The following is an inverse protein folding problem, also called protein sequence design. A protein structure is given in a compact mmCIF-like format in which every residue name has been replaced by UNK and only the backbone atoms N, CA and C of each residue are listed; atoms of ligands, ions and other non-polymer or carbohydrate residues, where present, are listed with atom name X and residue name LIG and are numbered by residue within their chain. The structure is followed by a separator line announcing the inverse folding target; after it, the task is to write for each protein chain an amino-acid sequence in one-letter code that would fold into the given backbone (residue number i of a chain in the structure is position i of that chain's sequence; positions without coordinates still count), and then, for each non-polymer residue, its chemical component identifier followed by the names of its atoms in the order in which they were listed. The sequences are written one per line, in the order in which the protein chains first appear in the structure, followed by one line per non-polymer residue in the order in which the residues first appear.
data_IF_440443309771
#
_entry.id   IF_440443309771
#
_cell.length_a   1.000
_cell.length_b   1.000
_cell.length_c   1.000
_cell.angle_alpha   90.00
_cell.angle_beta   90.00
_cell.angle_gamma   90.00
#
_symmetry.space_group_name_H-M   'P 1'
#
loop_
_entity.id
_entity.type
_entity.pdbx_description
1 polymer ?
#
# COMPACT_ATOMS: atom_id res chain seq x y z
N UNK A 1 -40.75 1.37 32.90
CA UNK A 1 -41.45 1.73 31.69
C UNK A 1 -41.70 3.15 30.65
N UNK A 2 -41.50 4.10 31.78
CA UNK A 2 -41.63 6.00 31.60
C UNK A 2 -40.27 6.27 30.76
N UNK A 3 -39.15 5.36 31.25
CA UNK A 3 -37.79 5.84 30.41
C UNK A 3 -37.67 5.83 28.90
N UNK A 4 -38.61 5.07 28.79
CA UNK A 4 -38.27 4.66 26.93
C UNK A 4 -39.67 5.77 26.04
N UNK A 5 -40.68 5.61 26.86
CA UNK A 5 -41.61 6.60 26.48
C UNK A 5 -41.09 8.11 26.65
N UNK A 6 -40.45 8.38 27.59
CA UNK A 6 -39.49 9.99 27.72
C UNK A 6 -38.64 10.12 26.18
N UNK A 7 -37.94 9.06 26.22
CA UNK A 7 -36.97 9.52 24.83
C UNK A 7 -37.56 9.45 23.51
N UNK A 8 -38.61 9.01 23.84
CA UNK A 8 -39.49 8.66 21.87
C UNK A 8 -40.22 9.94 21.62
N UNK A 9 -40.58 10.90 23.29
CA UNK A 9 -40.84 12.20 23.08
C UNK A 9 -39.99 13.48 23.13
N UNK A 10 -39.01 13.04 23.55
CA UNK A 10 -38.21 14.40 23.65
C UNK A 10 -37.37 14.22 22.11
N UNK A 11 -37.51 12.87 21.07
CA UNK A 11 -36.74 12.94 20.25
C UNK A 11 -37.89 13.83 18.99
N UNK A 12 -38.97 13.86 19.43
CA UNK A 12 -39.92 14.45 18.53
C UNK A 12 -40.18 15.77 18.42
N UNK A 13 -39.26 16.99 19.22
CA UNK A 13 -39.48 18.00 19.39
C UNK A 13 -38.12 18.92 18.68
N UNK A 14 -37.46 18.21 18.25
CA UNK A 14 -35.94 19.36 17.80
C UNK A 14 -35.78 18.66 16.05
N UNK A 15 -36.75 19.04 15.13
CA UNK A 15 -37.13 18.11 13.68
C UNK A 15 -35.46 18.41 12.88
N UNK A 16 -34.02 18.23 13.67
CA UNK A 16 -32.64 18.10 13.05
C UNK A 16 -31.44 17.06 14.08
N UNK A 17 -31.70 17.16 15.08
CA UNK A 17 -31.06 16.01 15.91
C UNK A 17 -31.55 14.77 15.81
N UNK A 18 -32.83 14.65 16.01
CA UNK A 18 -33.46 13.34 16.82
C UNK A 18 -33.61 12.12 15.97
N UNK A 19 -33.11 12.27 14.30
CA UNK A 19 -33.36 11.45 13.37
C UNK A 19 -32.05 11.08 13.15
N UNK A 20 -30.82 11.60 13.50
CA UNK A 20 -29.48 11.29 13.36
C UNK A 20 -29.08 10.78 14.29
N UNK A 21 -29.51 11.40 15.76
CA UNK A 21 -29.45 10.34 17.21
C UNK A 21 -29.62 8.88 16.77
N UNK A 22 -30.92 8.64 16.19
CA UNK A 22 -31.64 7.17 16.09
C UNK A 22 -31.06 6.07 15.25
N UNK A 23 -30.86 6.68 14.31
CA UNK A 23 -29.61 6.15 13.35
C UNK A 23 -28.97 5.39 13.69
N UNK A 24 -27.56 6.25 14.27
CA UNK A 24 -26.74 5.82 15.25
C UNK A 24 -27.13 5.21 15.97
N UNK A 25 -28.21 5.19 17.05
CA UNK A 25 -28.07 4.49 17.77
C UNK A 25 -28.46 2.66 17.47
N UNK A 26 -29.42 2.60 15.96
CA UNK A 26 -29.75 1.66 15.48
C UNK A 26 -28.39 1.03 15.06
N UNK A 27 -26.99 1.84 14.04
CA UNK A 27 -26.21 1.66 13.77
C UNK A 27 -24.70 1.17 14.75
N UNK A 28 -25.14 1.66 15.79
CA UNK A 28 -24.06 1.33 17.35
C UNK A 28 -24.47 0.14 18.19
N UNK A 29 -26.06 -0.27 18.09
CA UNK A 29 -26.79 -1.74 18.31
C UNK A 29 -26.49 -2.66 17.18
N UNK A 30 -26.85 -2.67 16.13
CA UNK A 30 -26.36 -3.91 14.93
C UNK A 30 -25.28 -4.01 15.07
N UNK A 31 -23.80 -2.88 15.09
CA UNK A 31 -22.59 -3.48 15.26
C UNK A 31 -22.34 -4.17 16.62
N UNK A 32 -22.83 -3.98 17.68
CA UNK A 32 -22.97 -4.63 18.64
C UNK A 32 -23.28 -5.89 18.67
N UNK A 33 -24.73 -6.15 17.94
CA UNK A 33 -25.16 -7.54 17.52
C UNK A 33 -24.16 -8.43 16.59
N UNK A 34 -23.78 -8.00 16.10
CA UNK A 34 -22.34 -8.66 14.87
C UNK A 34 -21.40 -8.83 16.28
N UNK A 35 -21.06 -7.77 16.16
CA UNK A 35 -19.57 -8.33 17.46
C UNK A 35 -20.01 -9.13 18.39
N UNK A 36 -20.90 -9.70 19.12
CA UNK A 36 -21.29 -10.35 20.21
C UNK A 36 -21.39 -11.65 19.16
N UNK A 37 -21.86 -12.16 17.98
CA UNK A 37 -22.19 -12.81 17.05
C UNK A 37 -20.65 -13.69 16.55
N UNK A 38 -20.38 -12.55 16.34
CA UNK A 38 -18.45 -12.84 16.09
C UNK A 38 -17.97 -13.17 16.97
N UNK A 39 -17.96 -12.63 18.00
CA UNK A 39 -17.49 -13.56 19.18
C UNK A 39 -17.75 -14.97 19.78
N UNK A 40 -18.88 -14.96 19.85
CA UNK A 40 -19.62 -16.11 20.30
C UNK A 40 -19.12 -17.52 18.82
N UNK A 41 -19.41 -17.01 18.08
CA UNK A 41 -18.88 -18.69 16.90
C UNK A 41 -17.46 -17.72 15.81
N UNK A 42 -16.56 -17.47 17.18
CA UNK A 42 -15.02 -17.30 16.27
C UNK A 42 -14.32 -18.94 16.91
N UNK A 43 -15.28 -19.49 17.66
CA UNK A 43 -14.59 -20.90 17.79
C UNK A 43 -14.81 -21.65 17.19
N UNK A 44 -15.81 -21.37 16.50
CA UNK A 44 -16.36 -22.68 15.29
C UNK A 44 -15.93 -21.89 13.79
N UNK A 45 -15.24 -20.62 13.93
CA UNK A 45 -14.49 -20.19 12.65
C UNK A 45 -12.88 -20.84 12.54
N UNK A 46 -12.58 -21.22 13.46
CA UNK A 46 -11.38 -21.56 13.79
C UNK A 46 -11.10 -22.70 13.27
N UNK A 47 -12.30 -23.53 12.67
CA UNK A 47 -12.10 -24.92 11.86
C UNK A 47 -12.22 -24.69 10.86
N UNK A 48 -11.94 -23.22 9.97
CA UNK A 48 -12.41 -22.83 8.66
C UNK A 48 -11.10 -22.30 8.31
N UNK A 49 -10.45 -22.86 7.14
CA UNK A 49 -9.31 -22.65 6.63
C UNK A 49 -8.93 -21.42 6.26
N UNK A 50 -10.08 -20.97 5.67
CA UNK A 50 -9.79 -19.35 5.31
C UNK A 50 -9.94 -18.21 6.36
N UNK A 51 -10.81 -18.60 7.75
CA UNK A 51 -10.33 -17.95 8.90
C UNK A 51 -9.27 -17.52 9.37
N UNK A 52 -8.48 -18.86 9.34
CA UNK A 52 -7.38 -19.14 9.57
C UNK A 52 -6.20 -18.01 9.04
N UNK A 53 -6.40 -18.78 7.58
CA UNK A 53 -5.30 -18.02 6.79
C UNK A 53 -5.77 -15.99 7.33
N UNK A 54 -6.89 -15.72 6.80
CA UNK A 54 -6.96 -14.51 7.12
C UNK A 54 -6.86 -13.82 8.79
N UNK A 55 -6.69 -14.71 9.72
CA UNK A 55 -6.31 -14.45 11.05
C UNK A 55 -4.92 -14.04 10.72
N UNK A 56 -4.21 -15.15 10.64
CA UNK A 56 -2.53 -15.23 10.34
C UNK A 56 -2.13 -14.29 9.77
N UNK A 57 -2.77 -13.67 8.33
CA UNK A 57 -2.44 -12.48 7.82
C UNK A 57 -2.65 -11.35 8.89
N UNK A 58 -3.89 -11.33 9.30
CA UNK A 58 -3.92 -10.39 10.19
C UNK A 58 -3.35 -9.98 11.77
N UNK A 59 -2.49 -11.50 12.33
CA UNK A 59 -1.65 -11.22 13.33
C UNK A 59 -0.25 -10.26 12.75
N UNK A 60 -0.03 -11.20 11.77
CA UNK A 60 1.27 -10.99 10.46
C UNK A 60 1.37 -9.35 10.23
N UNK A 61 0.31 -8.73 9.95
CA UNK A 61 -0.11 -7.36 9.58
C UNK A 61 0.11 -6.37 10.86
N UNK A 62 -0.51 -7.13 11.80
CA UNK A 62 0.10 -6.25 13.40
C UNK A 62 0.96 -6.61 13.46
N UNK A 63 1.76 -7.62 13.76
CA UNK A 63 2.72 -7.87 13.91
C UNK A 63 3.93 -6.43 13.63
N UNK A 64 3.82 -6.41 11.91
CA UNK A 64 4.59 -5.24 11.19
C UNK A 64 4.13 -4.12 11.78
N UNK A 65 3.10 -3.85 11.91
CA UNK A 65 2.80 -1.96 12.63
C UNK A 65 3.65 -2.05 14.06
N UNK A 66 3.38 -3.36 14.49
CA UNK A 66 3.94 -3.48 16.14
C UNK A 66 5.41 -3.11 16.04
N UNK A 67 6.01 -3.56 15.06
CA UNK A 67 7.62 -3.80 14.49
C UNK A 67 7.97 -2.30 14.64
N UNK A 68 7.04 -0.90 13.86
CA UNK A 68 7.28 0.19 13.86
C UNK A 68 7.49 0.82 15.05
N UNK A 69 7.04 0.94 16.30
CA UNK A 69 6.51 1.23 17.57
C UNK A 69 7.72 1.26 18.51
N UNK A 70 8.41 -0.20 17.87
CA UNK A 70 9.61 -0.40 18.53
C UNK A 70 11.08 -0.05 17.86
N UNK A 71 10.74 0.64 17.01
CA UNK A 71 11.71 1.69 16.47
C UNK A 71 12.40 2.65 17.43
N UNK A 72 13.86 2.20 17.65
CA UNK A 72 14.72 3.40 18.43
C UNK A 72 15.19 4.50 18.11
N UNK A 73 14.74 5.41 16.86
CA UNK A 73 14.75 6.20 16.10
C UNK A 73 13.98 6.55 15.16
N UNK A 74 12.54 6.71 15.47
CA UNK A 74 11.76 6.93 14.53
C UNK A 74 11.75 8.40 13.96
N UNK A 75 12.01 9.22 13.72
CA UNK A 75 12.29 10.48 13.72
C UNK A 75 13.23 10.22 12.00
N UNK A 76 14.48 9.32 12.43
CA UNK A 76 15.28 9.41 10.84
C UNK A 76 15.15 7.97 10.16
N UNK A 77 14.13 7.06 10.58
CA UNK A 77 13.22 5.99 9.77
C UNK A 77 12.22 6.81 8.72
N UNK A 78 11.41 7.40 9.52
CA UNK A 78 10.83 8.49 8.91
C UNK A 78 11.01 9.40 7.76
N UNK A 79 12.12 10.07 8.02
CA UNK A 79 13.04 10.77 7.27
C UNK A 79 13.29 9.71 6.35
N UNK A 80 14.17 8.82 6.10
CA UNK A 80 14.15 7.99 5.19
C UNK A 80 13.58 7.23 4.27
N UNK A 81 12.42 6.69 5.50
CA UNK A 81 11.22 6.39 4.37
C UNK A 81 11.15 7.80 3.47
N UNK A 82 10.52 8.90 3.21
CA UNK A 82 10.35 9.63 2.65
C UNK A 82 11.10 10.55 1.80
N UNK A 83 12.73 9.89 1.69
CA UNK A 83 13.56 10.38 0.58
C UNK A 83 13.46 9.03 -0.21
N UNK A 84 13.51 8.04 0.26
CA UNK A 84 12.95 6.83 -0.52
C UNK A 84 11.91 7.12 -1.12
N UNK A 85 10.77 7.01 -0.86
CA UNK A 85 9.80 7.93 -1.79
C UNK A 85 10.07 8.77 -2.84
N UNK A 86 10.76 9.94 -2.30
CA UNK A 86 10.67 11.11 -3.37
C UNK A 86 12.01 10.05 -4.58
N UNK A 87 13.33 9.64 -4.10
CA UNK A 87 14.07 8.73 -5.29
C UNK A 87 13.47 8.27 -6.06
N UNK A 88 12.01 6.99 -5.37
CA UNK A 88 11.25 6.47 -6.54
C UNK A 88 10.56 7.62 -7.17
N UNK A 89 9.89 8.65 -6.79
CA UNK A 89 8.97 9.37 -7.54
C UNK A 89 9.98 10.04 -8.93
N UNK A 90 11.36 10.43 -8.38
CA UNK A 90 12.43 11.35 -9.45
C UNK A 90 12.68 10.24 -10.47
N UNK A 91 12.68 9.19 -9.91
CA UNK A 91 13.45 7.98 -10.90
C UNK A 91 12.11 7.98 -12.17
N UNK A 92 10.99 7.85 -11.55
CA UNK A 92 9.97 7.79 -12.67
C UNK A 92 9.91 9.31 -13.32
N UNK A 93 9.57 10.29 -12.73
CA UNK A 93 9.72 11.82 -13.38
C UNK A 93 10.50 11.96 -14.13
N UNK A 94 12.41 11.77 -13.97
CA UNK A 94 12.92 11.99 -15.10
C UNK A 94 13.13 11.38 -16.36
N UNK A 95 12.34 10.06 -15.99
CA UNK A 95 12.64 8.69 -16.72
C UNK A 95 11.26 9.63 -17.92
N UNK A 96 10.57 10.27 -17.78
CA UNK A 96 9.94 11.00 -18.88
C UNK A 96 10.77 11.85 -20.04
N UNK A 97 11.75 12.68 -19.09
CA UNK A 97 12.61 13.18 -20.44
C UNK A 97 13.26 12.40 -21.42
N UNK A 98 13.58 10.91 -21.04
CA UNK A 98 13.62 9.85 -22.41
C UNK A 98 13.23 9.69 -23.63
N UNK A 99 11.86 9.98 -23.60
CA UNK A 99 10.68 9.63 -24.84
C UNK A 99 10.59 11.40 -24.97
N UNK A 100 10.25 11.66 -26.14
CA UNK A 100 9.97 12.82 -26.67
C UNK A 100 8.22 12.58 -26.63
N UNK A 101 7.69 12.02 -26.49
CA UNK A 101 5.99 11.84 -25.90
C UNK A 101 5.62 11.97 -24.82
N UNK A 102 6.76 11.52 -23.27
CA UNK A 102 6.47 11.47 -22.28
C UNK A 102 7.01 13.10 -21.90
N UNK A 103 8.02 13.73 -22.28
CA UNK A 103 9.20 14.64 -21.84
C UNK A 103 7.89 15.63 -21.44
N UNK A 104 6.37 16.03 -21.99
CA UNK A 104 5.91 17.12 -21.16
C UNK A 104 4.79 16.91 -20.07
N UNK A 105 4.97 15.93 -19.64
CA UNK A 105 4.02 15.48 -18.69
C UNK A 105 4.64 16.22 -17.21
N UNK A 106 3.21 16.22 -16.37
CA UNK A 106 4.10 16.82 -15.63
C UNK A 106 3.89 15.88 -14.27
N UNK A 107 4.16 16.77 -12.93
CA UNK A 107 4.16 16.09 -11.53
C UNK A 107 3.38 15.24 -11.40
N UNK A 108 2.17 15.33 -11.32
CA UNK A 108 1.00 14.82 -11.51
C UNK A 108 1.15 13.09 -12.13
N UNK A 109 1.27 13.67 -13.53
CA UNK A 109 2.03 12.10 -14.22
C UNK A 109 2.76 11.15 -13.39
N UNK A 110 4.04 12.14 -13.19
CA UNK A 110 5.03 10.84 -12.40
C UNK A 110 4.11 10.11 -11.13
N UNK A 111 2.91 11.27 -10.43
CA UNK A 111 2.56 10.25 -9.17
C UNK A 111 1.70 9.62 -9.70
N UNK A 112 0.90 9.74 -11.07
CA UNK A 112 -0.10 8.88 -11.08
C UNK A 112 1.17 7.32 -11.76
N UNK A 113 1.88 7.48 -12.51
CA UNK A 113 2.63 6.48 -12.48
C UNK A 113 3.53 5.86 -11.45
N UNK A 114 3.74 6.53 -10.48
CA UNK A 114 4.31 5.88 -9.04
C UNK A 114 3.19 4.93 -8.26
N UNK A 115 2.22 5.37 -8.11
CA UNK A 115 0.65 4.65 -7.62
C UNK A 115 0.88 3.35 -8.38
N UNK A 116 0.43 3.62 -9.76
CA UNK A 116 0.11 2.88 -10.20
C UNK A 116 1.59 1.55 -10.19
N UNK A 117 2.94 2.06 -10.64
CA UNK A 117 3.61 0.90 -10.10
C UNK A 117 3.90 0.29 -9.00
N UNK A 118 3.50 0.90 -7.94
CA UNK A 118 3.19 0.16 -6.44
C UNK A 118 2.44 -0.78 -6.44
N UNK A 119 1.05 -0.50 -7.11
CA UNK A 119 0.07 -1.83 -7.30
C UNK A 119 0.03 -2.86 -8.22
N UNK A 120 1.28 -2.04 -9.13
CA UNK A 120 1.64 -3.51 -10.02
C UNK A 120 2.71 -4.31 -9.11
N UNK A 121 3.61 -4.17 -8.23
CA UNK A 121 4.42 -4.73 -7.90
C UNK A 121 3.72 -5.44 -6.44
N UNK A 122 2.71 -5.08 -6.20
CA UNK A 122 2.04 -6.36 -4.80
C UNK A 122 1.35 -7.13 -5.60
N UNK A 123 1.12 -7.16 -6.91
CA UNK A 123 0.86 -8.59 -7.63
C UNK A 123 1.91 -9.58 -7.45
N UNK A 124 1.74 -10.69 -7.58
CA UNK A 124 2.98 -12.08 -7.52
C UNK A 124 3.46 -12.26 -8.83
N UNK A 125 4.19 -11.25 -9.65
CA UNK A 125 4.52 -11.15 -10.67
C UNK A 125 6.18 -11.22 -10.53
N UNK A 126 6.97 -12.54 -10.65
CA UNK A 126 8.38 -12.04 -11.42
C UNK A 126 8.88 -10.85 -11.44
N UNK A 127 9.84 -10.55 -10.85
CA UNK A 127 10.28 -8.58 -11.02
C UNK A 127 9.82 -8.01 -11.24
N UNK A 128 8.41 -8.16 -11.15
CA UNK A 128 7.55 -6.86 -11.87
C UNK A 128 7.07 -6.62 -13.30
N UNK A 129 7.81 -7.66 -14.44
CA UNK A 129 8.62 -7.40 -15.19
C UNK A 129 6.52 -7.57 -16.04
N UNK A 130 5.50 -8.74 -16.16
CA UNK A 130 4.09 -8.66 -16.82
C UNK A 130 3.55 -7.75 -16.21
N UNK A 131 2.86 -7.08 -14.65
CA UNK A 131 2.37 -6.09 -14.09
C UNK A 131 2.95 -4.83 -14.23
N UNK A 132 4.24 -4.25 -14.71
CA UNK A 132 4.36 -3.05 -14.79
C UNK A 132 3.98 -2.64 -16.17
N UNK A 133 4.53 -3.23 -16.92
CA UNK A 133 4.41 -3.13 -18.29
C UNK A 133 3.02 -3.11 -18.97
N UNK A 134 2.04 -4.01 -17.40
CA UNK A 134 0.63 -3.08 -18.57
C UNK A 134 -0.17 -2.24 -17.53
N UNK A 135 0.12 -1.94 -16.19
CA UNK A 135 -0.70 -0.87 -15.31
C UNK A 135 0.24 0.53 -16.21
N UNK A 136 1.31 0.20 -16.13
CA UNK A 136 2.15 1.76 -16.24
C UNK A 136 1.82 2.23 -18.00
N UNK A 137 1.69 1.58 -18.74
CA UNK A 137 1.26 2.32 -20.17
C UNK A 137 -0.46 2.25 -19.76
N UNK A 138 -1.65 1.90 -19.26
CA UNK A 138 -2.68 2.13 -18.93
C UNK A 138 -3.08 3.10 -18.33
N UNK A 139 -2.19 3.73 -17.23
CA UNK A 139 -1.89 4.92 -16.12
C UNK A 139 -1.63 6.09 -17.68
N UNK A 140 -0.73 6.19 -18.06
CA UNK A 140 0.05 6.79 -19.16
C UNK A 140 -1.09 7.19 -19.90
N UNK A 141 -2.11 6.24 -20.89
CA UNK A 141 -3.43 7.51 -21.46
C UNK A 141 -4.37 7.61 -20.79
N UNK A 142 -4.41 8.12 -19.42
CA UNK A 142 -4.92 8.81 -18.71
C UNK A 142 -4.17 10.12 -18.89
N UNK A 143 -3.11 10.51 -19.74
CA UNK A 143 -2.67 11.65 -19.74
C UNK A 143 -2.50 11.92 -21.18
N UNK A 144 -3.03 11.29 -22.37
CA UNK A 144 -2.83 11.71 -24.05
C UNK A 144 -1.89 10.80 -24.33
N UNK A 145 -0.85 9.43 -23.64
CA UNK A 145 0.10 8.70 -24.42
C UNK A 145 -0.32 7.68 -24.65
N UNK A 146 -0.19 7.64 -26.01
CA UNK A 146 -0.52 5.95 -26.47
C UNK A 146 0.35 4.90 -25.40
N UNK A 147 -0.99 3.90 -25.46
CA UNK A 147 -0.25 2.62 -25.00
C UNK A 147 0.88 1.96 -25.36
N UNK A 148 1.51 2.45 -26.97
CA UNK A 148 2.45 1.81 -27.68
C UNK A 148 4.11 2.55 -26.56
N UNK A 149 3.46 4.10 -27.05
CA UNK A 149 5.18 4.70 -26.08
C UNK A 149 4.91 4.50 -24.92
N UNK A 150 3.23 4.40 -24.04
CA UNK A 150 3.32 4.13 -22.32
C UNK A 150 3.97 2.86 -22.36
N UNK A 151 4.00 1.96 -23.35
CA UNK A 151 4.89 0.33 -22.89
C UNK A 151 6.00 0.56 -23.37
N UNK A 152 6.66 1.42 -23.99
CA UNK A 152 8.22 2.08 -24.65
C UNK A 152 8.94 2.42 -23.44
N UNK A 153 8.33 3.18 -22.98
CA UNK A 153 8.36 4.28 -21.27
C UNK A 153 9.00 3.18 -20.38
N UNK A 154 7.80 2.43 -20.17
CA UNK A 154 7.65 1.24 -18.89
C UNK A 154 8.88 0.34 -19.04
N UNK A 155 9.01 -0.28 -20.41
CA UNK A 155 10.04 -1.03 -20.74
C UNK A 155 11.85 -0.36 -20.42
N UNK A 156 11.98 0.70 -20.41
CA UNK A 156 13.17 1.61 -20.27
C UNK A 156 13.19 2.04 -19.29
N UNK A 157 12.37 2.17 -18.36
CA UNK A 157 12.14 2.78 -17.04
C UNK A 157 12.65 1.39 -16.28
N UNK A 158 11.88 0.30 -16.23
CA UNK A 158 12.17 -1.01 -15.64
C UNK A 158 13.43 -1.30 -16.05
N UNK A 159 13.80 -1.56 -17.43
CA UNK A 159 15.06 -2.17 -17.50
C UNK A 159 16.32 -1.18 -16.73
N UNK A 160 16.43 -0.39 -17.07
CA UNK A 160 17.17 0.61 -16.24
C UNK A 160 17.11 0.52 -14.98
N UNK A 161 16.21 -0.05 -13.53
CA UNK A 161 16.34 0.04 -12.65
C UNK A 161 16.81 -1.44 -12.31
N UNK A 162 16.21 -2.81 -13.20
CA UNK A 162 16.91 -3.78 -13.32
C UNK A 162 18.38 -3.36 -13.53
N UNK A 163 18.99 -2.73 -13.89
CA UNK A 163 19.93 -3.02 -14.53
C UNK A 163 20.92 -2.61 -13.43
N UNK A 164 20.27 -1.80 -12.91
CA UNK A 164 20.28 -1.17 -11.39
C UNK A 164 21.07 -1.68 -10.20
N UNK A 165 19.82 -2.27 -10.15
CA UNK A 165 19.64 -3.39 -9.22
C UNK A 165 20.53 -5.14 -9.37
N UNK A 166 20.69 -5.40 -10.41
CA UNK A 166 22.01 -6.04 -11.06
C UNK A 166 23.60 -5.54 -10.38
N UNK A 167 23.88 -4.09 -10.82
CA UNK A 167 25.00 -4.23 -11.01
C UNK A 167 25.24 -3.20 -9.43
N UNK A 168 24.72 -2.74 -8.49
CA UNK A 168 24.73 -3.10 -6.48
C UNK A 168 24.69 -4.04 -6.49
N UNK A 169 23.94 -4.92 -6.31
CA UNK A 169 23.45 -6.04 -6.06
C UNK A 169 25.05 -6.76 -6.72
N UNK A 170 26.12 -7.23 -7.22
CA UNK A 170 27.04 -7.58 -7.53
C UNK A 170 27.99 -7.27 -6.99
N UNK A 171 28.22 -6.11 -7.30
CA UNK A 171 28.98 -5.29 -6.70
C UNK A 171 28.93 -5.43 -4.86
N UNK A 172 28.00 -5.34 -4.04
CA UNK A 172 27.71 -5.68 -2.94
C UNK A 172 28.04 -6.96 -2.31
N UNK A 173 27.53 -7.96 -3.39
CA UNK A 173 27.78 -9.59 -2.83
C UNK A 173 29.37 -9.93 -2.98
N UNK A 174 30.65 -8.83 -3.78
CA UNK A 174 31.87 -9.49 -4.31
C UNK A 174 32.09 -8.72 -3.06
N UNK A 175 31.90 -7.22 -2.91
CA UNK A 175 32.41 -6.94 -1.42
C UNK A 175 32.01 -7.41 -0.72
N UNK A 176 30.89 -8.13 0.22
CA UNK A 176 30.74 -9.08 1.23
C UNK A 176 31.70 -10.18 1.17
N UNK A 177 31.77 -10.75 0.14
CA UNK A 177 32.74 -12.17 0.22
C UNK A 177 33.90 -11.45 0.20
N UNK A 178 34.86 -10.22 -0.44
CA UNK A 178 36.28 -10.24 0.17
C UNK A 178 36.49 -9.79 1.45
N UNK A 179 35.35 -8.60 2.49
CA UNK A 179 35.22 -8.52 3.74
C UNK A 179 35.07 -9.79 4.93
N UNK A 180 34.24 -11.03 3.94
CA UNK A 180 34.52 -12.02 4.97
C UNK A 180 35.61 -13.10 5.14
N UNK A 181 36.00 -12.67 4.26
CA UNK A 181 37.07 -13.44 3.76
C UNK A 181 38.67 -13.04 4.40
N UNK A 182 38.73 -11.66 4.89
CA UNK A 182 39.52 -11.22 6.09
C UNK A 182 39.67 -11.75 7.38
N UNK A 183 37.75 -11.63 7.58
CA UNK A 183 37.76 -11.55 8.79
C UNK A 183 37.87 -12.99 9.44
N UNK A 184 37.90 -14.03 8.31
CA UNK A 184 38.23 -15.60 8.51
C UNK A 184 40.05 -15.74 8.85
N UNK A 185 40.99 -14.72 7.68
CA UNK A 185 41.92 -15.01 8.37
C UNK A 185 42.88 -14.27 9.22
N UNK A 186 42.45 -13.61 10.12
CA UNK A 186 42.72 -12.93 11.22
C UNK A 186 42.11 -13.76 12.48
#
# INVERSE_FOLDING_TARGET
YDTITEFFVSSKDKPGEGGSKMWLLILLGSLGILGIVFLIFRKRLDHIKIFNRVNALYESFLEGIKGLTRIRRPIAFFVHSVVIWVCYYLMVYFCFYCIPQTSGLGAAAGLTVLVTSTLAVVLPSPGGVGTFHYFVPIALTLYGIDAKDGLTYATIAHAAQMLMFVLFGTISLISMIILQRKNLSE
#
